data_IF_241058957648
#
_entry.id   IF_241058957648
#
_cell.length_a   1.000
_cell.length_b   1.000
_cell.length_c   1.000
_cell.angle_alpha   90.00
_cell.angle_beta   90.00
_cell.angle_gamma   90.00
#
_symmetry.space_group_name_H-M   'P 1'
#
loop_
_entity.id
_entity.type
_entity.pdbx_description
1 polymer ?
#
# COMPACT_ATOMS: atom_id res chain seq x y z
N UNK A 1 8.59 -11.97 44.89
CA UNK A 1 7.97 -13.74 44.22
C UNK A 1 6.91 -13.99 43.48
N UNK A 2 6.42 -13.55 43.90
CA UNK A 2 4.65 -13.50 43.24
C UNK A 2 5.07 -13.48 41.42
N UNK A 3 5.79 -12.01 40.87
CA UNK A 3 5.67 -11.80 39.48
C UNK A 3 6.54 -13.17 38.93
N UNK A 4 7.67 -14.30 40.04
CA UNK A 4 8.37 -14.48 38.98
C UNK A 4 7.40 -16.00 38.83
N UNK A 5 6.26 -16.34 39.83
CA UNK A 5 5.61 -17.24 39.80
C UNK A 5 4.83 -17.23 39.03
N UNK A 6 4.14 -16.44 38.25
CA UNK A 6 3.16 -15.97 36.91
C UNK A 6 3.63 -16.19 35.82
N UNK A 7 5.08 -15.73 35.65
CA UNK A 7 6.10 -15.42 34.79
C UNK A 7 6.07 -17.45 34.44
N UNK A 8 6.96 -18.17 35.18
CA UNK A 8 6.64 -19.42 34.93
C UNK A 8 5.71 -20.33 35.10
N UNK A 9 4.17 -19.77 34.81
CA UNK A 9 2.82 -20.51 34.90
C UNK A 9 2.71 -19.93 33.37
N UNK A 10 3.04 -18.48 32.90
CA UNK A 10 2.76 -18.37 31.57
C UNK A 10 3.42 -18.95 30.60
N UNK A 11 4.99 -19.43 31.02
CA UNK A 11 5.86 -20.16 30.17
C UNK A 11 5.73 -21.75 29.73
N UNK A 12 4.49 -22.31 30.80
CA UNK A 12 4.00 -23.39 30.97
C UNK A 12 3.19 -23.56 30.11
N UNK A 13 2.23 -23.14 29.70
CA UNK A 13 0.82 -22.65 29.32
C UNK A 13 1.06 -22.98 27.84
N UNK A 14 2.29 -22.28 27.54
CA UNK A 14 2.75 -21.57 25.92
C UNK A 14 3.41 -23.30 25.58
N UNK A 15 4.20 -23.72 26.46
CA UNK A 15 4.83 -25.28 26.02
C UNK A 15 3.58 -26.56 25.65
N UNK A 16 2.76 -26.37 26.33
CA UNK A 16 1.71 -27.32 26.61
C UNK A 16 0.89 -27.34 24.94
N UNK A 17 0.59 -26.25 23.87
CA UNK A 17 0.00 -26.34 22.64
C UNK A 17 0.98 -26.45 21.45
N UNK A 18 1.93 -26.81 21.49
CA UNK A 18 2.82 -26.94 20.37
C UNK A 18 3.28 -28.84 19.73
N UNK A 19 2.16 -29.83 20.06
CA UNK A 19 2.14 -31.02 19.56
C UNK A 19 1.36 -31.12 18.71
N UNK A 20 2.42 -31.05 17.90
CA UNK A 20 1.88 -30.76 16.41
C UNK A 20 1.42 -32.42 15.93
N UNK A 21 0.08 -32.66 16.31
CA UNK A 21 -0.72 -33.65 15.55
C UNK A 21 -0.66 -33.44 13.96
N UNK A 22 0.76 -34.28 13.35
CA UNK A 22 0.53 -34.26 12.16
C UNK A 22 -0.35 -35.53 12.16
N UNK A 23 -1.38 -35.69 11.83
CA UNK A 23 -2.60 -36.64 11.51
C UNK A 23 -1.41 -37.20 10.03
N UNK A 24 -0.67 -38.25 10.56
CA UNK A 24 -0.26 -39.13 9.20
C UNK A 24 -1.21 -39.73 8.12
N UNK A 25 -1.71 -39.18 7.71
CA UNK A 25 -2.47 -39.20 5.91
C UNK A 25 -1.40 -39.90 5.48
N UNK A 26 -1.55 -41.42 4.88
CA UNK A 26 -0.44 -41.71 4.03
C UNK A 26 0.05 -40.58 3.22
N UNK A 27 0.74 -41.21 2.38
CA UNK A 27 1.67 -40.96 0.78
C UNK A 27 0.51 -39.70 0.22
N UNK A 28 0.95 -38.47 0.48
CA UNK A 28 0.30 -36.92 -0.61
C UNK A 28 -0.40 -37.34 -1.74
N UNK A 29 0.71 -38.25 -2.44
CA UNK A 29 0.73 -37.82 -4.20
C UNK A 29 -0.62 -39.35 -4.28
N UNK A 30 -0.92 -40.24 -3.43
CA UNK A 30 -2.16 -41.38 -3.31
C UNK A 30 -3.49 -40.52 -2.50
N UNK A 31 -3.46 -39.30 -2.38
CA UNK A 31 -4.83 -38.52 -1.91
C UNK A 31 -5.90 -38.73 -2.69
N UNK A 32 -6.97 -38.89 -2.44
CA UNK A 32 -8.62 -38.88 -2.86
C UNK A 32 -8.29 -37.28 -3.11
N UNK A 33 -9.43 -36.96 -4.41
CA UNK A 33 -10.02 -35.77 -4.32
C UNK A 33 -10.75 -35.15 -3.02
N UNK A 34 -11.76 -36.09 -3.09
CA UNK A 34 -12.08 -35.94 -1.26
C UNK A 34 -11.29 -35.87 0.02
N UNK A 35 -10.21 -36.54 -0.23
CA UNK A 35 -9.39 -36.14 1.00
C UNK A 35 -8.38 -34.44 0.88
N UNK A 36 -8.49 -34.47 -0.29
CA UNK A 36 -7.74 -32.83 -0.78
C UNK A 36 -8.24 -31.72 -0.55
N UNK A 37 -10.11 -32.04 -0.58
CA UNK A 37 -10.59 -30.85 -0.06
C UNK A 37 -11.23 -30.83 1.38
N UNK A 38 -11.05 -32.05 2.23
CA UNK A 38 -11.14 -32.14 3.50
C UNK A 38 -10.04 -31.65 4.32
N UNK A 39 -8.80 -31.62 3.40
CA UNK A 39 -7.37 -30.63 4.12
C UNK A 39 -7.30 -29.44 3.76
N UNK A 40 -8.18 -29.15 2.21
CA UNK A 40 -8.03 -27.67 1.74
C UNK A 40 -9.19 -26.84 2.88
N UNK A 41 -10.44 -27.03 3.22
CA UNK A 41 -11.48 -27.04 4.24
C UNK A 41 -10.84 -26.95 5.42
N UNK A 42 -10.43 -28.01 6.30
CA UNK A 42 -9.64 -28.04 7.66
C UNK A 42 -8.09 -26.83 7.78
N UNK A 43 -7.81 -26.77 6.84
CA UNK A 43 -6.98 -25.21 6.46
C UNK A 43 -7.42 -24.06 6.52
N UNK A 44 -8.38 -24.12 5.52
CA UNK A 44 -8.99 -22.62 5.52
C UNK A 44 -10.06 -22.37 6.97
N UNK A 45 -10.77 -23.81 7.23
CA UNK A 45 -11.48 -23.29 9.11
C UNK A 45 -9.88 -22.74 10.00
N UNK A 46 -8.83 -23.27 9.83
CA UNK A 46 -7.78 -22.72 11.23
C UNK A 46 -6.98 -21.65 10.48
N UNK A 47 -8.02 -21.02 9.22
CA UNK A 47 -7.07 -19.74 8.83
C UNK A 47 -5.43 -19.81 8.24
N UNK A 48 -5.14 -20.67 8.05
CA UNK A 48 -4.26 -21.29 7.07
C UNK A 48 -4.66 -21.20 5.30
N UNK A 49 -5.53 -20.13 5.33
CA UNK A 49 -5.46 -19.74 3.72
C UNK A 49 -4.30 -20.06 2.58
N UNK A 50 -3.31 -19.78 2.91
CA UNK A 50 -2.44 -20.15 1.68
C UNK A 50 -2.26 -21.78 1.54
N UNK A 51 -2.37 -22.21 2.21
CA UNK A 51 -2.39 -24.25 2.45
C UNK A 51 -3.50 -24.75 1.42
N UNK A 52 -4.63 -23.50 2.05
CA UNK A 52 -6.38 -24.26 1.39
C UNK A 52 -6.16 -24.01 -0.22
N UNK A 53 -5.62 -22.77 -0.81
CA UNK A 53 -5.16 -22.11 -1.67
C UNK A 53 -4.44 -23.34 -2.68
N UNK A 54 -3.29 -23.79 -2.12
CA UNK A 54 -2.58 -24.45 -2.10
C UNK A 54 -3.30 -26.40 -2.48
N UNK A 55 -3.88 -26.92 -1.91
CA UNK A 55 -4.57 -27.69 -1.98
C UNK A 55 -5.66 -28.14 -3.21
N UNK A 56 -6.34 -27.03 -3.16
CA UNK A 56 -7.19 -26.36 -3.77
C UNK A 56 -6.46 -26.29 -5.33
N UNK A 57 -5.55 -25.86 -5.61
CA UNK A 57 -4.64 -25.89 -6.88
C UNK A 57 -4.13 -27.65 -7.08
N UNK A 58 -3.91 -28.13 -6.15
CA UNK A 58 -3.68 -29.81 -5.94
C UNK A 58 -4.46 -30.71 -7.19
N UNK A 59 -6.23 -29.83 -6.40
CA UNK A 59 -7.15 -30.89 -7.19
C UNK A 59 -7.78 -30.53 -8.55
N UNK A 60 -7.38 -29.29 -8.66
CA UNK A 60 -7.38 -29.02 -9.83
C UNK A 60 -6.51 -29.10 -11.06
N UNK A 61 -5.17 -29.82 -10.62
CA UNK A 61 -4.09 -29.95 -11.28
C UNK A 61 -4.25 -31.70 -11.57
N UNK A 62 -4.51 -32.46 -10.71
CA UNK A 62 -4.34 -33.71 -10.55
C UNK A 62 -5.80 -34.47 -10.93
N UNK A 63 -6.73 -33.63 -10.98
CA UNK A 63 -8.27 -34.63 -11.14
C UNK A 63 -8.68 -33.85 -12.47
N UNK A 64 -8.13 -33.86 -13.30
CA UNK A 64 -8.52 -32.93 -14.68
C UNK A 64 -9.70 -33.74 -15.49
N UNK A 65 -9.73 -34.82 -14.57
CA UNK A 65 -11.44 -35.48 -15.24
C UNK A 65 -12.29 -35.53 -14.71
N UNK A 66 -12.72 -35.16 -13.70
CA UNK A 66 -13.27 -34.53 -12.55
C UNK A 66 -14.14 -33.61 -12.27
N UNK A 67 -14.78 -33.04 -13.64
CA UNK A 67 -15.10 -30.97 -13.82
C UNK A 67 -15.53 -30.69 -12.75
N UNK A 68 -16.83 -31.67 -12.12
CA UNK A 68 -17.55 -30.86 -10.93
C UNK A 68 -17.11 -30.53 -10.02
N UNK A 69 -15.59 -31.52 -9.44
CA UNK A 69 -14.48 -31.16 -8.20
C UNK A 69 -13.63 -29.99 -8.69
N UNK A 70 -13.91 -30.16 -10.01
CA UNK A 70 -12.79 -29.07 -11.01
C UNK A 70 -13.50 -27.82 -10.28
N UNK A 71 -14.36 -27.24 -10.69
CA UNK A 71 -15.52 -26.48 -10.43
C UNK A 71 -15.78 -26.07 -9.04
N UNK A 72 -15.48 -26.91 -8.25
CA UNK A 72 -15.72 -26.85 -7.02
C UNK A 72 -14.54 -26.25 -5.86
N UNK A 73 -13.72 -27.00 -6.71
CA UNK A 73 -11.82 -26.19 -6.43
C UNK A 73 -11.96 -25.34 -6.41
N UNK A 74 -12.27 -24.81 -7.94
CA UNK A 74 -11.75 -23.38 -8.65
C UNK A 74 -12.98 -22.53 -7.70
N UNK A 75 -14.16 -22.49 -7.26
CA UNK A 75 -14.87 -21.56 -6.83
C UNK A 75 -14.37 -21.45 -5.28
N UNK A 76 -14.00 -22.80 -4.81
CA UNK A 76 -13.78 -22.56 -3.17
C UNK A 76 -12.76 -21.67 -2.79
N UNK A 77 -11.51 -21.96 -3.67
CA UNK A 77 -10.30 -21.33 -4.24
C UNK A 77 -10.87 -19.45 -3.94
N UNK A 78 -11.41 -18.98 -5.21
CA UNK A 78 -11.86 -18.21 -5.66
C UNK A 78 -12.35 -17.01 -4.02
N UNK A 79 -13.29 -17.85 -3.63
CA UNK A 79 -13.60 -17.54 -2.04
C UNK A 79 -12.68 -16.89 -1.30
N UNK A 80 -11.78 -18.00 -0.95
CA UNK A 80 -10.89 -18.00 0.27
C UNK A 80 -9.51 -17.01 -0.56
N UNK A 81 -9.29 -16.63 -1.99
CA UNK A 81 -8.44 -15.48 -2.45
C UNK A 81 -9.58 -13.96 -2.24
N UNK A 82 -10.84 -14.24 -2.25
CA UNK A 82 -11.61 -12.69 -2.28
C UNK A 82 -11.58 -12.46 -0.65
N UNK A 83 -11.86 -13.23 0.03
CA UNK A 83 -12.43 -13.11 1.03
C UNK A 83 -11.55 -13.14 2.43
N UNK A 84 -10.46 -13.54 2.96
CA UNK A 84 -9.57 -13.78 3.41
C UNK A 84 -7.98 -13.33 3.25
N UNK A 85 -7.55 -13.45 1.80
CA UNK A 85 -6.34 -12.65 1.06
C UNK A 85 -6.44 -11.77 0.43
N UNK A 86 -7.68 -11.18 0.56
CA UNK A 86 -7.79 -9.88 -0.15
C UNK A 86 -6.91 -9.60 -1.66
N UNK A 87 -7.17 -11.04 -2.58
CA UNK A 87 -6.18 -10.97 -3.70
C UNK A 87 -7.54 -10.84 -5.02
N UNK A 88 -8.12 -9.86 -4.93
CA UNK A 88 -9.41 -9.54 -5.47
C UNK A 88 -8.98 -10.00 -7.09
N UNK A 89 -7.84 -9.39 -7.67
CA UNK A 89 -7.32 -9.57 -8.80
C UNK A 89 -7.24 -10.74 -9.42
N UNK A 90 -6.55 -12.46 -8.69
CA UNK A 90 -6.68 -13.18 -8.80
C UNK A 90 -8.37 -13.96 -8.75
N UNK A 91 -8.42 -13.70 -7.77
CA UNK A 91 -10.00 -14.07 -7.59
C UNK A 91 -11.02 -13.78 -8.74
N UNK A 92 -10.91 -12.42 -9.32
CA UNK A 92 -11.69 -12.09 -10.42
C UNK A 92 -11.39 -12.57 -11.54
N UNK A 93 -10.34 -13.56 -11.89
CA UNK A 93 -9.70 -14.12 -12.76
C UNK A 93 -10.61 -15.56 -13.03
N UNK A 94 -10.63 -16.06 -11.49
CA UNK A 94 -11.24 -17.13 -11.24
C UNK A 94 -12.82 -17.19 -11.41
N UNK A 95 -13.55 -16.39 -11.14
CA UNK A 95 -14.91 -16.34 -11.28
C UNK A 95 -15.70 -15.68 -12.65
N UNK A 96 -14.35 -14.94 -13.16
CA UNK A 96 -14.70 -14.81 -15.01
C UNK A 96 -14.78 -15.87 -15.84
N UNK A 97 -13.58 -16.63 -15.22
CA UNK A 97 -13.84 -18.04 -16.14
C UNK A 97 -14.75 -18.86 -15.57
N UNK A 98 -15.14 -19.11 -14.42
CA UNK A 98 -16.59 -20.29 -14.12
C UNK A 98 -17.34 -19.67 -14.38
N UNK A 99 -18.01 -17.87 -14.55
CA UNK A 99 -18.98 -17.37 -15.79
C UNK A 99 -19.02 -17.59 -17.13
N UNK A 100 -18.26 -17.77 -17.80
CA UNK A 100 -18.03 -18.08 -19.10
C UNK A 100 -18.38 -19.56 -18.87
N UNK A 101 -17.53 -20.38 -18.10
CA UNK A 101 -17.89 -21.83 -18.19
C UNK A 101 -19.35 -21.96 -18.19
N UNK A 102 -20.01 -20.84 -17.46
CA UNK A 102 -21.44 -20.98 -17.15
C UNK A 102 -22.33 -21.27 -18.42
N UNK A 103 -21.78 -20.20 -18.79
CA UNK A 103 -22.66 -19.39 -20.09
C UNK A 103 -22.81 -20.85 -21.38
N UNK A 104 -21.49 -21.82 -21.24
CA UNK A 104 -21.79 -22.81 -22.02
C UNK A 104 -22.72 -23.72 -21.53
N UNK A 105 -23.70 -24.14 -22.67
CA UNK A 105 -25.18 -24.20 -22.22
C UNK A 105 -24.94 -25.92 -21.70
N UNK A 106 -24.02 -26.79 -22.51
CA UNK A 106 -23.32 -28.58 -22.47
C UNK A 106 -22.35 -28.61 -21.31
N UNK A 107 -22.12 -27.57 -19.79
CA UNK A 107 -21.30 -27.64 -18.65
C UNK A 107 -22.05 -27.80 -18.04
N UNK A 108 -21.89 -29.33 -17.59
CA UNK A 108 -22.73 -29.63 -16.08
C UNK A 108 -22.21 -29.11 -14.88
N UNK A 109 -22.32 -27.91 -14.82
CA UNK A 109 -21.69 -27.26 -13.16
C UNK A 109 -22.84 -27.40 -12.84
N UNK A 110 -22.52 -27.90 -10.76
CA UNK A 110 -23.33 -27.73 -9.40
C UNK A 110 -24.56 -27.00 -10.01
N UNK A 111 -25.89 -26.87 -9.52
CA UNK A 111 -27.16 -26.05 -9.50
C UNK A 111 -26.77 -24.74 -8.98
N UNK A 112 -26.07 -25.16 -7.60
CA UNK A 112 -25.89 -23.79 -6.85
C UNK A 112 -24.64 -22.90 -7.15
N UNK A 113 -23.61 -23.96 -7.87
CA UNK A 113 -22.71 -22.61 -8.55
C UNK A 113 -23.35 -21.51 -9.68
N UNK A 114 -24.61 -21.67 -10.49
CA UNK A 114 -25.57 -21.03 -11.42
C UNK A 114 -25.68 -20.13 -10.85
N UNK A 115 -25.74 -20.35 -9.51
CA UNK A 115 -26.46 -19.09 -8.65
C UNK A 115 -25.21 -18.18 -8.02
N UNK A 116 -24.69 -18.98 -7.26
CA UNK A 116 -23.53 -18.78 -6.58
C UNK A 116 -22.37 -17.43 -7.35
N UNK A 117 -21.99 -18.13 -8.60
CA UNK A 117 -20.93 -17.52 -8.99
C UNK A 117 -20.85 -16.19 -9.71
N UNK A 118 -22.18 -16.34 -10.50
CA UNK A 118 -22.54 -14.35 -10.48
C UNK A 118 -22.39 -13.30 -9.73
N UNK A 119 -22.89 -13.96 -8.48
CA UNK A 119 -23.45 -13.10 -7.51
C UNK A 119 -21.87 -12.53 -6.80
N UNK A 120 -20.74 -14.05 -6.91
CA UNK A 120 -19.70 -13.53 -6.45
C UNK A 120 -18.74 -12.83 -7.09
N UNK A 121 -19.23 -12.75 -8.63
CA UNK A 121 -18.48 -11.98 -10.07
C UNK A 121 -18.56 -10.72 -9.55
N UNK A 122 -19.96 -10.64 -9.37
CA UNK A 122 -20.24 -8.70 -9.29
C UNK A 122 -19.39 -8.27 -7.94
N UNK A 123 -19.63 -9.04 -6.97
CA UNK A 123 -19.04 -8.57 -5.46
C UNK A 123 -17.22 -8.60 -5.89
N UNK A 124 -16.55 -9.04 -6.73
CA UNK A 124 -15.05 -9.06 -6.66
C UNK A 124 -14.69 -7.93 -7.68
N UNK A 125 -15.61 -8.08 -8.82
CA UNK A 125 -15.40 -6.77 -9.77
C UNK A 125 -15.56 -5.64 -9.15
N UNK A 126 -17.13 -5.29 -8.41
CA UNK A 126 -17.01 -4.17 -7.29
C UNK A 126 -15.64 -3.89 -6.39
N UNK A 127 -14.81 -5.01 -5.86
CA UNK A 127 -13.76 -4.71 -5.31
C UNK A 127 -12.55 -4.43 -5.61
N UNK A 128 -12.27 -4.54 -7.15
CA UNK A 128 -11.31 -4.46 -7.98
C UNK A 128 -11.23 -2.90 -8.62
N UNK A 129 -12.93 -2.64 -8.96
CA UNK A 129 -12.55 -1.21 -9.41
C UNK A 129 -12.79 -0.41 -8.12
N UNK A 130 -12.79 -0.64 -7.05
CA UNK A 130 -13.03 0.33 -5.77
C UNK A 130 -11.19 0.56 -5.73
N UNK A 131 -10.65 -0.47 -5.37
CA UNK A 131 -8.97 -0.79 -5.45
C UNK A 131 -8.55 0.18 -6.68
N UNK A 132 -8.87 0.22 -7.97
CA UNK A 132 -8.45 1.20 -9.22
C UNK A 132 -8.71 2.37 -8.80
N UNK A 133 -10.05 2.86 -8.92
CA UNK A 133 -10.53 4.28 -8.17
C UNK A 133 -9.55 4.47 -6.94
N UNK A 134 -9.34 4.33 -6.14
CA UNK A 134 -8.35 4.72 -4.83
C UNK A 134 -6.91 5.17 -5.17
N UNK A 135 -6.39 4.32 -6.14
CA UNK A 135 -5.58 4.24 -7.13
C UNK A 135 -4.91 5.51 -7.85
N UNK A 136 -6.33 5.46 -8.83
CA UNK A 136 -6.19 6.54 -9.50
C UNK A 136 -6.26 8.26 -8.83
N UNK A 137 -7.14 8.29 -7.73
CA UNK A 137 -7.01 8.98 -6.78
C UNK A 137 -6.39 9.67 -5.88
N UNK A 138 -5.41 8.77 -5.16
CA UNK A 138 -3.47 8.77 -5.25
C UNK A 138 -2.86 9.07 -5.97
N UNK A 139 -3.24 8.83 -6.83
CA UNK A 139 -2.09 9.10 -8.22
C UNK A 139 -2.30 11.29 -8.64
N UNK A 140 -3.95 11.31 -8.52
CA UNK A 140 -4.27 12.32 -9.17
C UNK A 140 -3.89 13.53 -8.10
N UNK A 141 -3.95 13.14 -6.15
CA UNK A 141 -3.54 14.39 -5.37
C UNK A 141 -2.10 13.92 -5.30
N UNK A 142 -1.47 12.89 -5.40
CA UNK A 142 -0.10 13.19 -5.91
C UNK A 142 0.74 14.61 -6.95
N UNK A 143 0.16 14.44 -8.30
CA UNK A 143 0.16 15.12 -9.08
C UNK A 143 -0.52 16.61 -8.93
N UNK A 144 -1.88 16.61 -8.41
CA UNK A 144 -1.91 18.32 -7.69
C UNK A 144 -0.95 18.98 -7.29
N UNK A 145 -0.56 17.95 -5.77
CA UNK A 145 0.62 18.46 -4.83
C UNK A 145 2.06 18.75 -5.53
N UNK A 146 2.25 18.08 -6.33
CA UNK A 146 3.37 18.32 -7.36
C UNK A 146 3.22 19.34 -8.20
N UNK A 147 2.34 19.87 -8.78
CA UNK A 147 1.93 20.82 -9.57
C UNK A 147 1.69 22.42 -8.75
N UNK A 148 1.24 21.93 -7.37
CA UNK A 148 1.75 23.66 -6.59
C UNK A 148 2.85 23.56 -6.19
N UNK A 149 3.41 22.43 -6.17
CA UNK A 149 4.78 23.12 -5.57
C UNK A 149 5.61 23.42 -6.81
N UNK A 150 5.43 23.24 -8.15
CA UNK A 150 6.18 23.55 -8.79
C UNK A 150 5.71 24.99 -9.22
N UNK A 151 4.32 25.30 -9.02
CA UNK A 151 3.71 26.70 -9.10
C UNK A 151 4.49 27.82 -7.78
N UNK A 152 4.50 26.90 -6.75
CA UNK A 152 5.10 27.66 -5.51
C UNK A 152 6.94 27.88 -5.90
N UNK A 153 7.12 27.66 -6.50
CA UNK A 153 8.54 27.82 -7.09
C UNK A 153 8.98 28.91 -7.98
N UNK A 154 8.16 28.08 -9.03
CA UNK A 154 8.33 29.85 -10.14
C UNK A 154 7.80 30.85 -9.81
N UNK A 155 6.52 30.89 -8.76
CA UNK A 155 5.98 32.09 -8.25
C UNK A 155 7.13 32.77 -7.37
N UNK A 156 8.05 32.02 -6.38
CA UNK A 156 9.08 32.68 -5.69
C UNK A 156 10.34 32.92 -6.51
N UNK A 157 10.69 32.34 -8.06
CA UNK A 157 11.52 32.81 -8.85
C UNK A 157 11.23 33.97 -9.57
N UNK A 158 9.70 33.90 -9.54
CA UNK A 158 9.29 35.63 -10.22
C UNK A 158 9.50 36.74 -9.40
N UNK A 159 9.59 36.72 -8.19
CA UNK A 159 9.32 37.70 -7.02
C UNK A 159 11.10 37.44 -6.65
N UNK A 160 12.09 36.90 -6.98
CA UNK A 160 13.01 37.45 -6.88
C UNK A 160 13.79 38.05 -8.27
N UNK A 161 13.35 37.87 -9.56
CA UNK A 161 13.62 38.51 -10.47
C UNK A 161 13.02 39.62 -10.42
N UNK A 162 11.90 40.01 -9.93
CA UNK A 162 11.32 41.24 -9.65
C UNK A 162 12.00 42.11 -8.89
N UNK A 163 12.48 41.10 -7.73
CA UNK A 163 13.48 41.98 -6.42
C UNK A 163 15.05 42.46 -7.17
N UNK A 164 15.46 41.71 -8.24
CA UNK A 164 16.71 41.94 -8.51
C UNK A 164 16.24 43.36 -9.73
N UNK A 165 15.24 43.15 -10.11
CA UNK A 165 14.86 44.42 -11.63
C UNK A 165 14.55 45.35 -10.72
N UNK A 166 14.11 45.71 -9.68
CA UNK A 166 14.12 46.95 -8.79
C UNK A 166 15.50 47.17 -8.41
N UNK A 167 16.29 46.26 -7.75
CA UNK A 167 17.28 46.79 -7.26
C UNK A 167 18.42 47.71 -8.59
N UNK A 168 18.33 47.05 -9.37
CA UNK A 168 19.10 47.58 -11.03
C UNK A 168 18.68 48.48 -11.19
N UNK A 169 17.32 49.20 -11.25
CA UNK A 169 16.82 50.30 -11.22
C UNK A 169 16.78 51.62 -10.79
N UNK A 170 16.82 51.16 -9.32
CA UNK A 170 17.55 52.50 -8.13
C UNK A 170 18.84 52.46 -8.50
N UNK A 171 19.80 51.75 -8.70
CA UNK A 171 21.18 52.22 -8.76
C UNK A 171 21.46 52.89 -10.06
N UNK A 172 20.40 52.07 -10.91
CA UNK A 172 20.66 53.47 -12.71
C UNK A 172 20.54 55.04 -12.39
N UNK A 173 19.19 54.88 -11.44
CA UNK A 173 19.02 55.93 -11.07
C UNK A 173 19.66 57.22 -10.17
N UNK A 174 21.07 56.65 -9.33
CA UNK A 174 21.05 57.34 -8.57
C UNK A 174 22.36 57.56 -9.59
N UNK A 175 23.03 57.48 -10.25
CA UNK A 175 24.44 57.29 -11.45
C UNK A 175 23.66 58.38 -12.89
N UNK A 176 22.67 59.16 -12.79
CA UNK A 176 21.89 59.85 -13.08
C UNK A 176 22.28 61.52 -12.63
N UNK A 177 22.05 61.16 -11.10
CA UNK A 177 22.07 62.25 -10.45
C UNK A 177 23.66 63.23 -9.63
N UNK A 178 24.44 62.23 -10.42
CA UNK A 178 25.94 62.65 -10.08
C UNK A 178 26.87 62.98 -11.46
N UNK A 179 25.93 64.23 -12.47
CA UNK A 179 26.86 65.34 -13.12
C UNK A 179 27.89 65.48 -12.64
N UNK A 180 29.29 65.55 -13.15
CA UNK A 180 30.05 66.61 -13.13
C UNK A 180 30.80 66.37 -11.81
N UNK A 181 31.54 65.72 -10.80
CA UNK A 181 32.65 66.17 -9.99
C UNK A 181 34.19 66.18 -10.33
N UNK A 182 34.29 66.17 -11.33
CA UNK A 182 36.04 66.65 -11.81
C UNK A 182 36.98 67.11 -11.11
N UNK A 183 37.48 67.09 -10.68
CA UNK A 183 38.67 67.41 -9.94
C UNK A 183 39.58 66.75 -9.68
N UNK A 184 40.67 66.66 -10.64
CA UNK A 184 42.20 66.07 -10.44
C UNK A 184 42.63 65.67 -9.16
N UNK A 185 43.12 64.24 -9.42
CA UNK A 185 44.28 63.94 -9.16
C UNK A 185 44.60 62.71 -9.24
N UNK A 186 46.61 63.22 -9.69
CA UNK A 186 47.33 62.54 -10.27
C UNK A 186 47.56 61.60 -9.34
N UNK A 187 48.40 60.33 -10.05
CA UNK A 187 49.78 59.60 -10.67
C UNK A 187 49.83 58.49 -8.73
N UNK A 188 49.58 57.36 -8.97
CA UNK A 188 51.04 56.63 -8.30
C UNK A 188 50.85 55.19 -8.77
N UNK A 189 51.93 54.99 -9.55
CA UNK A 189 52.71 53.60 -9.65
C UNK A 189 52.42 52.88 -8.78
N UNK A 190 52.45 51.52 -8.42
CA UNK A 190 53.36 50.90 -7.86
C UNK A 190 52.76 49.41 -8.46
N UNK A 191 53.68 48.62 -8.73
CA UNK A 191 53.84 47.64 -9.58
C UNK A 191 54.02 46.66 -8.10
N UNK A 192 53.51 45.12 -8.24
CA UNK A 192 54.06 43.97 -7.53
C UNK A 192 53.14 42.66 -8.01
N UNK A 193 54.43 42.21 -8.07
CA UNK A 193 54.49 40.80 -9.14
C UNK A 193 53.23 39.60 -7.98
N UNK A 194 53.61 38.20 -8.76
CA UNK A 194 52.22 37.48 -8.46
C UNK A 194 53.03 36.03 -7.44
N UNK A 195 52.39 35.81 -6.98
CA UNK A 195 52.60 34.37 -5.97
C UNK A 195 51.67 33.29 -5.62
N UNK A 196 51.65 32.34 -5.67
CA UNK A 196 51.50 31.44 -4.93
C UNK A 196 50.40 30.66 -4.44
N UNK A 197 49.70 29.60 -5.33
CA UNK A 197 49.22 28.52 -4.79
C UNK A 197 48.51 27.81 -3.21
N UNK A 198 47.46 27.66 -2.81
CA UNK A 198 47.51 27.04 -2.00
C UNK A 198 46.09 25.89 -2.29
N UNK A 199 46.27 25.14 -2.65
CA UNK A 199 45.30 23.52 -2.37
C UNK A 199 44.73 23.41 -0.64
N UNK A 200 42.96 23.57 -1.04
CA UNK A 200 42.68 23.29 0.74
C UNK A 200 41.79 22.83 0.64
N UNK A 201 41.65 21.90 1.32
CA UNK A 201 40.49 20.67 1.01
C UNK A 201 39.13 20.81 2.01
N UNK A 202 38.20 20.94 1.18
CA UNK A 202 36.50 20.81 2.08
C UNK A 202 36.62 20.23 3.26
N UNK A 203 36.36 20.41 4.37
CA UNK A 203 35.97 19.46 5.47
C UNK A 203 35.27 20.64 6.38
N UNK A 204 34.06 20.94 6.05
CA UNK A 204 32.75 21.35 6.88
C UNK A 204 32.01 20.40 7.48
N UNK A 205 31.94 19.93 8.90
CA UNK A 205 31.55 19.56 9.62
C UNK A 205 30.20 20.37 9.75
N UNK A 206 28.55 20.01 9.68
CA UNK A 206 27.59 20.55 10.72
C UNK A 206 27.37 19.90 11.56
N UNK A 207 27.67 20.79 12.67
CA UNK A 207 27.32 20.62 13.55
C UNK A 207 26.47 22.32 14.03
N UNK A 208 25.13 22.09 14.73
CA UNK A 208 24.28 23.30 15.20
C UNK A 208 23.02 22.74 15.50
N UNK A 209 23.57 22.24 16.74
CA UNK A 209 22.32 22.94 17.89
C UNK A 209 21.67 23.76 17.55
N UNK A 210 19.86 23.95 17.13
CA UNK A 210 19.69 25.48 17.83
C UNK A 210 18.37 25.08 18.40
N UNK A 211 18.48 25.25 20.02
CA UNK A 211 17.60 24.97 20.33
C UNK A 211 16.75 26.24 20.20
N UNK A 212 15.49 26.35 19.90
CA UNK A 212 14.46 27.36 19.94
C UNK A 212 13.07 26.79 20.66
N UNK A 213 13.00 27.00 22.30
CA UNK A 213 12.20 27.24 22.92
C UNK A 213 10.78 28.56 22.14
N UNK A 214 10.11 28.03 21.13
CA UNK A 214 9.42 29.05 20.72
C UNK A 214 7.68 29.04 20.92
N UNK A 215 7.31 29.79 22.15
CA UNK A 215 5.69 29.31 22.95
C UNK A 215 5.13 30.74 21.68
N UNK A 216 4.43 29.72 21.20
CA UNK A 216 3.13 30.55 20.42
C UNK A 216 1.56 29.87 20.30
N UNK A 217 1.21 30.17 21.49
CA UNK A 217 -0.35 31.00 21.22
C UNK A 217 -0.97 30.63 20.05
N UNK A 218 -2.19 30.30 21.16
CA UNK A 218 -3.49 30.20 20.48
C UNK A 218 -3.69 31.35 19.39
N UNK A 219 -4.39 30.46 18.51
CA UNK A 219 -5.45 30.78 17.33
C UNK A 219 -6.36 29.90 17.02
N UNK A 220 -7.52 29.52 18.06
CA UNK A 220 -8.91 28.30 17.47
C UNK A 220 -9.10 28.84 15.96
N UNK A 221 -9.01 27.84 15.34
CA UNK A 221 -9.44 28.08 13.77
C UNK A 221 -10.10 26.24 13.82
N UNK A 222 -11.28 26.22 14.00
CA UNK A 222 -11.74 25.11 14.11
C UNK A 222 -12.46 24.58 12.55
N UNK A 223 -11.28 24.15 11.43
CA UNK A 223 -11.49 23.81 10.35
C UNK A 223 -11.80 22.33 10.67
N UNK A 224 -13.04 21.78 10.92
CA UNK A 224 -13.46 20.77 11.33
C UNK A 224 -13.29 19.26 9.98
N UNK A 225 -11.73 19.42 9.93
CA UNK A 225 -11.53 18.31 9.13
C UNK A 225 -12.62 16.85 9.48
N UNK A 226 -13.00 16.59 8.80
CA UNK A 226 -13.73 15.18 8.69
C UNK A 226 -13.01 14.33 8.36
N UNK A 227 -12.63 13.88 9.68
CA UNK A 227 -11.70 12.43 9.74
C UNK A 227 -12.88 11.64 8.81
N UNK A 228 -11.86 10.67 7.86
CA UNK A 228 -12.56 9.94 7.32
C UNK A 228 -13.02 8.74 7.72
N UNK A 229 -14.57 8.54 8.00
CA UNK A 229 -15.03 6.98 8.73
C UNK A 229 -14.66 6.28 8.53
N UNK A 230 -13.93 5.61 9.42
CA UNK A 230 -13.26 4.50 9.76
C UNK A 230 -15.08 3.34 9.93
N UNK A 231 -14.88 3.61 8.29
CA UNK A 231 -16.22 2.42 8.11
C UNK A 231 -15.85 1.51 8.99
N UNK A 232 -16.65 1.01 9.95
CA UNK A 232 -16.87 -0.22 10.68
C UNK A 232 -17.26 -1.24 9.85
N UNK A 233 -16.23 -1.84 9.13
CA UNK A 233 -16.77 -3.15 8.55
C UNK A 233 -18.05 -3.75 9.33
N UNK A 234 -19.17 -3.64 9.17
CA UNK A 234 -20.64 -3.82 9.80
C UNK A 234 -20.60 -5.44 9.81
N UNK A 235 -20.60 -6.13 10.89
CA UNK A 235 -20.31 -7.50 11.38
C UNK A 235 -21.45 -7.96 10.38
N UNK A 236 -20.37 -8.62 9.25
CA UNK A 236 -21.12 -9.48 8.17
C UNK A 236 -21.35 -10.86 9.32
N UNK A 237 -22.10 -11.41 9.57
CA UNK A 237 -23.06 -12.67 10.12
C UNK A 237 -22.12 -13.48 9.89
N UNK A 238 -21.44 -14.47 10.43
CA UNK A 238 -20.56 -15.73 10.20
C UNK A 238 -21.94 -16.71 9.78
N UNK A 239 -21.76 -17.15 8.15
CA UNK A 239 -22.52 -18.52 7.36
C UNK A 239 -22.42 -19.17 8.52
N UNK A 240 -23.51 -18.97 9.41
CA UNK A 240 -23.81 -20.77 10.33
C UNK A 240 -23.04 -22.13 9.52
N UNK A 241 -23.12 -23.02 10.28
CA UNK A 241 -22.46 -24.14 8.83
C UNK A 241 -24.02 -24.83 9.23
N UNK A 242 -24.06 -24.96 7.62
CA UNK A 242 -25.85 -25.47 7.19
C UNK A 242 -25.75 -26.94 8.20
N UNK A 243 -26.64 -26.83 8.67
CA UNK A 243 -26.82 -28.12 9.43
C UNK A 243 -27.64 -30.04 8.70
N UNK A 244 -26.85 -30.69 8.74
CA UNK A 244 -27.40 -31.48 7.90
C UNK A 244 -28.90 -31.98 8.21
N UNK A 245 -30.04 -31.90 7.15
CA UNK A 245 -30.98 -32.51 6.94
C UNK A 245 -30.78 -33.97 7.35
N UNK A 246 -31.36 -34.25 8.45
CA UNK A 246 -31.29 -36.05 8.93
C UNK A 246 -32.84 -36.37 8.70
#
# INVERSE_FOLDING_TARGET
MKKFALLLLLITIVSACATDTSIKYGDRDNWSVEMHFKVAHDASNRGAYKQAVAEYDEIIAKFPDKPDRVFEAQYEKGIVLYRYLKKYDEAFAIFSMLKAELENELTSMLPWMRVMVPIMYEQVEAKVLEKERKAEEKAQKSKVKEDAKAQKERLKELERERKAKEKESKSSSQQAQNPDSSKDKEDSTAANAPDDAQSGSESSSNDSTDDTDGANDSTEGSDEAEKPEEEKDDDWLPFSPFEPLG
#
